data_IF_040482905440
#
_entry.id   IF_040482905440
#
_cell.length_a   1.000
_cell.length_b   1.000
_cell.length_c   1.000
_cell.angle_alpha   90.00
_cell.angle_beta   90.00
_cell.angle_gamma   90.00
#
_symmetry.space_group_name_H-M   'P 1'
#
loop_
_entity.id
_entity.type
_entity.pdbx_description
1 polymer ?
#
# COMPACT_ATOMS: atom_id res chain seq x y z
N UNK A 1 -0.04 15.68 2.57
CA UNK A 1 0.91 15.84 3.44
C UNK A 1 2.52 15.68 2.63
N UNK A 2 2.30 15.20 1.64
CA UNK A 2 3.70 15.57 0.45
C UNK A 2 4.38 16.76 0.56
N UNK A 3 3.11 17.35 0.16
CA UNK A 3 3.35 18.86 -0.42
C UNK A 3 4.02 19.53 1.12
N UNK A 4 3.69 19.73 1.91
CA UNK A 4 3.74 20.18 3.05
C UNK A 4 5.42 19.79 3.43
N UNK A 5 5.39 18.85 3.65
CA UNK A 5 6.64 17.94 3.83
C UNK A 5 7.90 18.81 3.00
N UNK A 6 7.72 18.60 1.93
CA UNK A 6 8.38 19.51 0.66
C UNK A 6 8.74 20.75 0.57
N UNK A 7 7.51 21.36 1.09
CA UNK A 7 7.84 23.29 1.62
C UNK A 7 8.31 23.02 2.91
N UNK A 8 8.60 22.56 3.45
CA UNK A 8 9.49 22.32 4.89
C UNK A 8 10.76 21.79 4.99
N UNK A 9 11.07 22.23 3.36
CA UNK A 9 12.57 21.69 2.95
C UNK A 9 13.29 20.15 3.10
N UNK A 10 12.13 19.18 3.24
CA UNK A 10 12.54 17.32 2.86
C UNK A 10 12.82 16.99 1.63
N UNK A 11 13.57 16.20 1.58
CA UNK A 11 13.45 15.40 0.41
C UNK A 11 12.83 14.16 0.73
N UNK A 12 11.53 14.19 -0.35
CA UNK A 12 10.00 13.27 -0.06
C UNK A 12 10.35 12.45 -1.59
N UNK A 13 9.80 11.16 -0.99
CA UNK A 13 9.73 10.05 -1.73
C UNK A 13 7.92 9.42 -1.55
N UNK A 14 7.37 9.60 -2.40
CA UNK A 14 5.86 9.60 -1.91
C UNK A 14 5.22 8.41 -3.14
N UNK A 15 5.69 6.70 -2.02
CA UNK A 15 4.87 5.55 -2.22
C UNK A 15 3.22 5.85 -2.28
N UNK A 16 2.56 5.42 -3.53
CA UNK A 16 1.24 5.91 -3.77
C UNK A 16 0.22 4.73 -4.71
N UNK A 17 -0.69 4.13 -4.06
CA UNK A 17 -1.26 3.20 -4.70
C UNK A 17 -2.42 4.48 -6.02
N UNK A 18 -3.45 3.90 -6.06
CA UNK A 18 -3.76 4.44 -7.65
C UNK A 18 -5.28 5.75 -6.90
N UNK A 19 -4.60 6.95 -7.09
CA UNK A 19 -5.08 8.17 -6.77
C UNK A 19 -5.20 9.14 -8.14
N UNK A 20 -6.13 10.16 -8.17
CA UNK A 20 -6.25 11.28 -9.15
C UNK A 20 -5.30 12.00 -8.75
N UNK A 21 -5.45 12.64 -7.59
CA UNK A 21 -4.30 13.83 -7.29
C UNK A 21 -2.46 13.70 -8.32
N UNK A 22 -2.35 14.38 -8.12
CA UNK A 22 -0.87 14.96 -8.96
C UNK A 22 -0.37 14.97 -8.22
N UNK A 23 1.62 14.30 -8.44
CA UNK A 23 2.26 14.69 -7.70
C UNK A 23 2.59 16.02 -7.45
N UNK A 24 3.11 16.14 -6.17
CA UNK A 24 3.33 17.75 -5.73
C UNK A 24 4.72 18.13 -6.23
N UNK A 25 5.26 19.17 -6.95
CA UNK A 25 6.33 19.77 -7.20
C UNK A 25 7.47 19.49 -6.00
N UNK A 26 8.51 18.81 -7.20
CA UNK A 26 9.95 18.43 -6.53
C UNK A 26 9.52 16.87 -5.19
N UNK A 27 8.55 16.48 -5.40
CA UNK A 27 8.72 15.00 -4.78
C UNK A 27 8.75 13.88 -6.06
N UNK A 28 9.21 12.77 -5.03
CA UNK A 28 9.60 12.01 -5.99
C UNK A 28 8.53 10.86 -6.15
N UNK A 29 7.77 10.95 -6.82
CA UNK A 29 6.52 9.65 -6.45
C UNK A 29 6.67 7.78 -7.17
N UNK A 30 6.66 6.71 -6.41
CA UNK A 30 6.39 5.98 -7.04
C UNK A 30 5.33 4.90 -6.80
N UNK A 31 4.53 4.91 -7.87
CA UNK A 31 3.19 4.72 -8.61
C UNK A 31 3.81 2.80 -8.07
N UNK A 32 2.29 2.07 -7.60
CA UNK A 32 1.75 0.80 -6.71
C UNK A 32 0.51 0.32 -7.34
N UNK A 33 0.01 -0.98 -7.18
CA UNK A 33 -1.29 -1.08 -7.21
C UNK A 33 -1.70 -2.23 -6.63
N UNK A 34 -0.73 -2.48 -5.65
CA UNK A 34 -0.97 -3.67 -4.82
C UNK A 34 -0.34 -3.32 -3.23
N UNK A 35 -0.88 -4.02 -2.53
CA UNK A 35 -0.11 -4.11 -0.85
C UNK A 35 0.97 -5.10 -0.89
N UNK A 36 1.27 -5.93 -2.01
CA UNK A 36 2.69 -6.28 -1.99
C UNK A 36 3.74 -5.37 -2.58
N UNK A 37 2.95 -5.02 -3.42
CA UNK A 37 4.32 -4.05 -4.11
C UNK A 37 4.54 -2.46 -3.45
N UNK A 38 3.16 -2.31 -2.65
CA UNK A 38 3.91 -1.47 -1.49
C UNK A 38 4.60 -1.66 -0.70
N UNK A 39 4.31 -2.48 0.20
CA UNK A 39 5.29 -3.31 1.12
C UNK A 39 6.75 -3.32 0.66
N UNK A 40 6.92 -3.95 -0.69
CA UNK A 40 8.35 -3.99 -1.62
C UNK A 40 9.24 -2.72 -1.69
N UNK A 41 8.20 -1.84 -2.25
CA UNK A 41 8.47 -0.07 -2.78
C UNK A 41 9.03 0.98 -1.09
N UNK A 42 8.18 0.08 -0.20
CA UNK A 42 8.75 1.01 1.73
C UNK A 42 10.04 0.31 1.80
N UNK A 43 9.81 -1.12 2.32
CA UNK A 43 11.00 -1.54 2.62
C UNK A 43 12.22 -1.40 1.56
N UNK A 44 12.40 -1.25 0.61
CA UNK A 44 13.33 -0.59 -0.75
C UNK A 44 13.88 0.53 0.11
N UNK A 45 13.34 1.81 0.48
CA UNK A 45 13.72 3.23 0.90
C UNK A 45 13.49 3.10 2.44
N UNK A 46 12.50 2.44 3.34
CA UNK A 46 12.48 2.74 4.55
C UNK A 46 14.25 3.13 5.21
N UNK A 47 15.02 1.86 5.17
CA UNK A 47 16.30 2.62 5.83
C UNK A 47 16.62 3.54 5.82
N UNK A 48 16.83 4.22 4.95
CA UNK A 48 17.26 5.45 4.15
C UNK A 48 16.71 6.55 4.23
N UNK A 49 15.66 6.54 5.31
CA UNK A 49 14.71 7.85 5.43
C UNK A 49 14.97 8.26 6.94
N UNK A 50 14.64 9.29 7.39
CA UNK A 50 14.76 9.64 8.75
C UNK A 50 13.17 9.53 9.04
N UNK A 51 11.80 9.53 8.72
CA UNK A 51 10.46 9.49 8.77
C UNK A 51 9.35 8.73 7.47
N UNK A 52 9.02 7.87 8.17
CA UNK A 52 7.46 7.63 7.90
C UNK A 52 6.75 8.03 8.11
N UNK A 53 5.84 8.02 7.07
CA UNK A 53 4.50 8.90 7.47
C UNK A 53 3.39 7.77 6.73
N UNK A 54 2.80 6.56 7.57
CA UNK A 54 1.88 5.73 6.77
C UNK A 54 0.16 6.04 6.62
N UNK A 55 0.28 6.54 5.68
CA UNK A 55 -1.23 7.06 5.26
C UNK A 55 -2.42 6.65 4.40
N UNK A 56 -1.52 5.17 3.67
CA UNK A 56 -2.22 4.79 2.78
C UNK A 56 -3.25 4.03 3.23
N UNK A 57 -4.57 4.13 2.74
CA UNK A 57 -5.78 2.99 3.04
C UNK A 57 -4.95 1.44 2.31
N UNK A 58 -4.23 0.77 2.61
CA UNK A 58 -3.78 -0.66 2.53
C UNK A 58 -4.69 -1.31 2.94
N UNK A 59 -5.04 -2.40 1.95
CA UNK A 59 -6.06 -3.66 2.12
C UNK A 59 -5.71 -4.57 2.93
N UNK A 60 -6.01 -5.21 4.13
CA UNK A 60 -5.86 -5.87 4.87
C UNK A 60 -5.50 -7.62 4.23
N UNK A 61 -6.51 -7.75 3.35
CA UNK A 61 -6.46 -8.92 2.88
C UNK A 61 -6.49 -8.57 1.20
N UNK A 62 -5.37 -9.59 0.51
CA UNK A 62 -5.83 -10.12 -0.90
C UNK A 62 -6.58 -11.44 -1.41
N UNK A 63 -6.98 -11.71 -2.81
CA UNK A 63 -7.23 -12.69 -3.04
C UNK A 63 -6.45 -13.94 -2.65
N UNK A 64 -6.46 -15.27 -2.60
CA UNK A 64 -5.52 -16.30 -2.45
C UNK A 64 -5.09 -16.39 -3.92
N UNK A 65 -6.14 -16.40 -4.69
CA UNK A 65 -5.93 -16.73 -6.36
C UNK A 65 -6.14 -15.32 -7.02
N UNK A 66 -5.19 -15.30 -7.96
CA UNK A 66 -5.64 -13.84 -9.24
C UNK A 66 -5.78 -15.22 -10.19
N UNK A 67 -6.93 -15.08 -10.95
CA UNK A 67 -7.37 -14.82 -12.52
C UNK A 67 -6.82 -13.87 -13.53
N UNK A 68 -6.09 -14.04 -14.32
CA UNK A 68 -5.85 -13.29 -15.83
C UNK A 68 -6.88 -12.70 -16.39
N UNK A 69 -8.01 -13.71 -16.28
CA UNK A 69 -9.81 -13.53 -16.86
C UNK A 69 -10.32 -13.00 -16.12
N UNK A 70 -11.63 -12.52 -16.94
CA UNK A 70 -12.65 -12.32 -15.66
C UNK A 70 -13.59 -13.39 -15.62
N UNK A 71 -13.76 -13.83 -14.18
CA UNK A 71 -14.34 -15.15 -13.99
C UNK A 71 -15.84 -14.55 -14.39
N UNK A 72 -16.41 -16.00 -15.29
CA UNK A 72 -17.55 -15.99 -15.26
C UNK A 72 -18.53 -16.60 -14.57
N UNK A 73 -19.96 -16.06 -14.37
CA UNK A 73 -20.85 -16.93 -13.62
C UNK A 73 -20.82 -18.30 -13.88
N UNK A 74 -21.01 -18.82 -14.98
CA UNK A 74 -20.86 -20.42 -15.62
C UNK A 74 -19.64 -20.61 -14.88
N UNK A 75 -18.44 -20.34 -14.64
CA UNK A 75 -17.36 -21.04 -13.96
C UNK A 75 -17.50 -21.57 -12.50
N UNK A 76 -19.09 -21.45 -11.49
CA UNK A 76 -18.97 -22.00 -10.48
C UNK A 76 -19.77 -22.72 -10.56
N UNK A 77 -19.97 -23.67 -11.77
CA UNK A 77 -21.04 -24.98 -12.11
C UNK A 77 -22.75 -24.50 -12.07
N UNK A 78 -23.42 -25.02 -12.75
CA UNK A 78 -24.78 -24.86 -12.96
C UNK A 78 -25.75 -25.08 -10.89
N UNK A 79 -26.68 -24.44 -11.32
CA UNK A 79 -27.30 -23.90 -9.58
C UNK A 79 -26.12 -23.30 -8.29
N UNK A 80 -25.43 -22.81 -8.81
CA UNK A 80 -24.44 -22.37 -7.76
C UNK A 80 -24.47 -21.29 -7.11
N UNK A 81 -25.04 -20.84 -5.87
CA UNK A 81 -25.70 -19.01 -4.88
C UNK A 81 -24.82 -18.33 -5.12
N UNK A 82 -23.41 -18.44 -5.75
CA UNK A 82 -22.67 -17.27 -6.15
C UNK A 82 -21.48 -17.56 -6.60
N UNK A 83 -20.54 -16.26 -6.08
CA UNK A 83 -19.09 -16.75 -6.11
C UNK A 83 -18.63 -15.92 -5.06
N UNK A 84 -17.43 -17.39 -4.51
CA UNK A 84 -16.62 -17.67 -3.46
C UNK A 84 -14.93 -17.08 -3.70
N UNK A 85 -14.84 -16.16 -3.09
CA UNK A 85 -13.30 -15.49 -2.82
C UNK A 85 -12.56 -15.76 -1.58
N UNK A 86 -11.78 -16.83 -1.33
CA UNK A 86 -11.21 -17.25 -0.60
C UNK A 86 -9.53 -16.16 -0.47
N UNK A 87 -9.66 -15.40 0.65
CA UNK A 87 -8.66 -13.80 0.54
C UNK A 87 -7.32 -14.51 1.80
N UNK A 88 -6.16 -14.05 1.71
CA UNK A 88 -4.97 -14.32 2.23
C UNK A 88 -5.06 -13.04 3.06
N UNK A 89 -3.98 -13.06 4.27
CA UNK A 89 -3.65 -11.27 5.05
C UNK A 89 -2.39 -11.13 4.01
N UNK A 90 -2.41 -9.69 3.67
CA UNK A 90 -1.71 -8.81 3.35
C UNK A 90 -0.17 -8.56 3.96
N UNK A 91 1.06 -8.32 3.37
CA UNK A 91 1.62 -7.61 4.48
C UNK A 91 1.53 -6.32 5.18
N UNK A 92 2.02 -6.28 6.71
CA UNK A 92 1.46 -5.47 7.54
C UNK A 92 2.68 -4.59 7.63
N UNK A 93 2.54 -3.58 6.63
CA UNK A 93 4.18 -2.50 6.16
C UNK A 93 4.52 -1.84 7.38
N UNK A 94 3.08 -1.23 8.36
CA UNK A 94 3.57 -0.38 9.66
C UNK A 94 4.55 -1.45 10.57
N UNK A 95 4.13 -2.22 10.86
CA UNK A 95 4.61 -3.32 11.66
C UNK A 95 6.22 -3.98 10.82
N UNK A 96 6.27 -4.04 9.77
CA UNK A 96 7.73 -4.13 8.92
C UNK A 96 8.52 -3.13 9.08
N UNK A 97 8.08 -1.83 8.65
CA UNK A 97 8.99 -0.70 9.31
C UNK A 97 9.03 -0.46 10.45
N UNK A 98 8.42 -0.61 11.41
CA UNK A 98 8.70 -0.59 12.93
C UNK A 98 9.45 -1.63 13.78
N UNK A 99 9.63 -2.29 12.91
CA UNK A 99 10.88 -4.04 13.39
C UNK A 99 12.23 -4.26 13.01
N UNK A 100 12.38 -2.83 12.08
CA UNK A 100 14.02 -2.44 11.58
C UNK A 100 14.43 -1.94 12.67
N UNK A 101 15.96 -2.32 12.54
CA UNK A 101 16.65 -2.25 14.35
C UNK A 101 17.44 -0.43 13.50
N UNK A 102 17.21 -0.24 12.56
CA UNK A 102 17.81 1.59 12.36
C UNK A 102 16.84 2.11 11.42
N UNK A 103 15.45 1.97 12.10
CA UNK A 103 14.21 2.61 11.12
C UNK A 103 13.69 3.90 11.12
N UNK A 104 12.87 4.44 10.35
CA UNK A 104 13.05 5.37 10.93
C UNK A 104 11.79 6.26 11.76
N UNK A 105 11.77 7.38 12.13
CA UNK A 105 10.46 7.79 12.84
C UNK A 105 9.38 7.56 12.28
N UNK A 106 8.54 6.84 12.93
CA UNK A 106 6.97 6.36 12.33
C UNK A 106 6.36 6.76 13.06
N UNK A 107 5.47 7.09 11.81
CA UNK A 107 3.77 8.53 11.93
C UNK A 107 2.64 7.72 11.30
N UNK A 108 1.84 6.78 12.01
CA UNK A 108 0.16 6.20 11.65
C UNK A 108 -0.43 6.58 12.17
N UNK A 109 -1.51 6.48 11.09
CA UNK A 109 -2.90 6.48 10.40
C UNK A 109 -3.75 5.42 10.53
N UNK A 110 -4.75 5.97 11.85
CA UNK A 110 -5.91 4.61 11.92
C UNK A 110 -7.32 5.82 12.11
N UNK A 111 -8.33 5.06 11.50
CA UNK A 111 -9.64 5.83 11.78
C UNK A 111 -10.62 4.53 11.76
N UNK A 112 -10.99 5.05 13.32
CA UNK A 112 -12.02 4.01 13.58
C UNK A 112 -13.57 4.51 13.46
N UNK A 113 -14.76 3.81 13.57
CA UNK A 113 -15.94 3.75 13.04
C UNK A 113 -17.28 3.67 13.87
#
# INVERSE_FOLDING_TARGET
MAAAARAAGARVILISGPVSLPTPIGVRRIDVTSAAEMHEAVMAHATACDVFIGVAAVADYRPDRTHDQKIKKSDQGPGAPGLSLSLVENPDIIRSVSSLEHGPFIVGFAAET
#
